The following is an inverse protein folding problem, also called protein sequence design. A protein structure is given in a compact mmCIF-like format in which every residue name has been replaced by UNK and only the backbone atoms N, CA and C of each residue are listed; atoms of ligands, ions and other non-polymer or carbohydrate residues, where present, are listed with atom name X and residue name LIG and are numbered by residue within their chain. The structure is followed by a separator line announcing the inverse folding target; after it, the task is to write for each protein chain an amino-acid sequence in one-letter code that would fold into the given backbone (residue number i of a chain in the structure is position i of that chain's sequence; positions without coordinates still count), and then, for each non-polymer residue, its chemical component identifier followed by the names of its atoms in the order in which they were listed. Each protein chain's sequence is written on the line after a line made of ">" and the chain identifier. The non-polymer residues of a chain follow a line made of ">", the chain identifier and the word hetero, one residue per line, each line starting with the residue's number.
data_IF_985594309604
#
_entry.id   IF_985594309604
#
_cell.length_a   1.000
_cell.length_b   1.000
_cell.length_c   1.000
_cell.angle_alpha   90.00
_cell.angle_beta   90.00
_cell.angle_gamma   90.00
#
_symmetry.space_group_name_H-M   'P 1'
#
loop_
_entity.id
_entity.type
_entity.pdbx_description
1 polymer ?
#
# COMPACT_ATOMS: atom_id res chain seq x y z
N UNK A 1 5.99 11.99 19.23
CA UNK A 1 5.56 12.31 18.30
C UNK A 1 6.33 13.12 17.21
N UNK A 2 7.81 12.00 17.48
CA UNK A 2 8.77 12.41 16.15
C UNK A 2 8.74 11.31 15.32
N UNK A 3 8.49 10.37 15.65
CA UNK A 3 8.59 8.63 14.90
C UNK A 3 7.55 8.68 14.05
N UNK A 4 6.61 9.22 13.74
CA UNK A 4 5.03 9.00 13.29
C UNK A 4 5.38 9.84 11.75
N UNK A 5 6.53 10.94 11.67
CA UNK A 5 7.17 11.71 10.25
C UNK A 5 7.64 10.82 9.78
N UNK A 6 8.46 10.45 10.31
CA UNK A 6 9.95 9.66 9.92
C UNK A 6 9.42 8.37 9.05
N UNK A 7 7.94 7.56 9.53
CA UNK A 7 7.89 6.80 8.72
C UNK A 7 6.87 6.86 8.13
N UNK A 8 6.47 7.97 7.54
CA UNK A 8 5.37 8.14 6.39
C UNK A 8 6.10 8.35 4.97
N UNK A 9 7.38 8.63 4.98
CA UNK A 9 7.62 7.98 3.72
C UNK A 9 7.78 6.81 3.46
N UNK A 10 8.28 5.74 4.01
CA UNK A 10 8.25 4.05 4.01
C UNK A 10 6.80 4.17 3.86
N UNK A 11 6.07 4.44 4.10
CA UNK A 11 4.70 4.00 4.28
C UNK A 11 4.18 4.33 2.42
N UNK A 12 4.66 5.91 1.81
CA UNK A 12 4.47 5.93 0.81
C UNK A 12 5.11 5.34 -0.22
N UNK A 13 6.48 4.74 -0.04
CA UNK A 13 7.49 3.62 -0.57
C UNK A 13 6.44 2.09 -0.90
N UNK A 14 5.99 1.93 0.79
CA UNK A 14 5.24 0.23 0.71
C UNK A 14 3.55 0.83 -0.43
N UNK A 15 3.24 1.67 0.04
CA UNK A 15 2.05 2.09 -1.23
C UNK A 15 2.02 2.02 -2.37
N UNK A 16 3.55 2.60 -2.68
CA UNK A 16 3.37 2.38 -4.55
C UNK A 16 3.85 1.16 -4.46
N UNK A 17 4.42 0.37 -3.67
CA UNK A 17 4.62 -0.57 -4.41
C UNK A 17 3.61 -1.61 -4.40
N UNK A 18 2.94 -1.75 -3.35
CA UNK A 18 1.51 -2.06 -3.52
C UNK A 18 0.73 -1.84 -4.71
N UNK A 19 0.71 -0.57 -4.99
CA UNK A 19 0.00 -0.12 -6.33
C UNK A 19 0.13 -0.88 -7.54
N UNK A 20 1.77 -0.93 -7.75
CA UNK A 20 2.05 -1.86 -8.61
C UNK A 20 2.16 -2.88 -9.07
N UNK A 21 2.27 -3.55 -7.48
CA UNK A 21 1.69 -5.14 -7.28
C UNK A 21 -0.14 -5.24 -7.76
N UNK A 22 -0.80 -4.49 -7.29
CA UNK A 22 -2.09 -4.63 -7.47
C UNK A 22 -2.13 -4.44 -8.96
N UNK A 23 -1.67 -3.04 -9.98
CA UNK A 23 -1.87 -2.97 -11.38
C UNK A 23 -1.27 -4.42 -11.90
N UNK A 24 -0.39 -4.84 -11.65
CA UNK A 24 0.44 -6.34 -11.83
C UNK A 24 -0.67 -7.58 -11.91
N UNK A 25 -1.28 -7.55 -11.22
CA UNK A 25 -2.21 -8.74 -10.75
C UNK A 25 -3.93 -8.29 -11.21
N UNK A 26 -3.93 -7.44 -11.92
CA UNK A 26 -5.29 -7.22 -12.94
C UNK A 26 -4.97 -7.33 -14.08
N UNK A 27 -3.73 -7.01 -14.29
CA UNK A 27 -2.94 -7.34 -15.74
C UNK A 27 -2.98 -8.30 -16.03
N UNK A 28 -2.54 -9.42 -15.28
CA UNK A 28 -2.38 -11.31 -15.16
C UNK A 28 -3.39 -11.53 -15.51
N UNK A 29 -4.52 -11.04 -14.75
CA UNK A 29 -6.04 -11.75 -14.12
C UNK A 29 -5.57 -12.78 -13.50
N UNK A 30 -5.11 -12.39 -12.11
CA UNK A 30 -4.81 -13.01 -11.18
C UNK A 30 -5.79 -13.11 -10.22
N UNK A 31 -6.56 -14.46 -10.20
CA UNK A 31 -7.96 -14.89 -9.37
C UNK A 31 -7.91 -14.44 -7.60
N UNK A 32 -6.08 -14.45 -7.31
CA UNK A 32 -6.40 -13.79 -5.84
C UNK A 32 -6.05 -12.40 -5.60
N UNK A 33 -6.47 -11.49 -6.74
CA UNK A 33 -5.97 -10.00 -6.55
C UNK A 33 -6.87 -9.45 -5.41
N UNK A 34 -8.06 -9.79 -4.91
CA UNK A 34 -8.35 -9.79 -3.21
C UNK A 34 -7.40 -9.60 -2.27
N UNK A 35 -6.73 -10.85 -2.57
CA UNK A 35 -5.85 -10.62 -1.68
C UNK A 35 -5.03 -9.82 -1.25
N UNK A 36 -4.58 -8.62 -2.33
CA UNK A 36 -3.72 -7.46 -2.27
C UNK A 36 -4.10 -6.26 -1.76
N UNK A 37 -5.74 -6.08 -2.31
CA UNK A 37 -6.81 -5.46 -1.56
C UNK A 37 -6.13 -4.55 -0.23
N UNK A 38 -6.55 -5.49 0.58
CA UNK A 38 -6.11 -5.23 2.80
C UNK A 38 -4.59 -4.07 2.27
N UNK A 39 -3.84 -5.07 1.58
CA UNK A 39 -1.98 -4.37 1.89
C UNK A 39 -1.62 -2.87 1.41
N UNK A 40 -2.99 -2.75 0.21
CA UNK A 40 -3.24 -1.51 0.03
C UNK A 40 -3.90 -0.51 0.56
N UNK A 41 -4.63 -1.07 0.76
CA UNK A 41 -5.59 0.24 1.57
C UNK A 41 -4.90 0.11 3.03
N UNK A 42 -4.22 -0.72 3.27
CA UNK A 42 -3.73 -0.62 5.12
C UNK A 42 -2.44 0.54 4.53
N UNK A 43 -1.32 0.03 3.46
CA UNK A 43 -0.51 1.09 3.27
C UNK A 43 -1.09 2.29 3.09
N UNK A 44 -2.04 2.71 2.18
CA UNK A 44 -2.58 3.96 1.86
C UNK A 44 -2.36 4.88 3.46
N UNK A 45 -3.92 4.17 4.14
CA UNK A 45 -4.10 4.91 5.75
C UNK A 45 -3.30 5.36 6.17
N UNK A 46 -1.86 4.31 6.15
CA UNK A 46 -0.40 4.44 7.30
C UNK A 46 0.56 5.66 6.71
N UNK A 47 0.39 5.88 4.69
CA UNK A 47 1.07 7.14 4.03
C UNK A 47 0.02 8.18 3.94
N UNK A 48 -1.27 8.43 4.79
CA UNK A 48 -1.62 9.96 5.19
C UNK A 48 -1.70 9.90 6.92
N UNK A 49 -0.97 9.00 7.17
CA UNK A 49 -1.00 9.35 8.77
C UNK A 49 -2.10 9.32 9.62
N UNK A 50 -3.35 9.16 8.85
CA UNK A 50 -4.44 8.70 9.42
C UNK A 50 -4.90 7.62 10.26
N UNK A 51 -3.91 6.81 10.31
CA UNK A 51 -3.31 6.00 11.94
C UNK A 51 -2.11 5.68 11.96
#
# INVERSE_FOLDING_TARGET
>A
MEHAKKNKAIWWLVFLASTAALIFAIYSHWEWLTLILPFQTTAFVKAMDIM
#
